data_IF_682981172045
#
_entry.id   IF_682981172045
#
_cell.length_a   1.000
_cell.length_b   1.000
_cell.length_c   1.000
_cell.angle_alpha   90.00
_cell.angle_beta   90.00
_cell.angle_gamma   90.00
#
_symmetry.space_group_name_H-M   'P 1'
#
loop_
_entity.id
_entity.type
_entity.pdbx_description
1 polymer ?
#
# COMPACT_ATOMS: atom_id res chain seq x y z
N UNK A 1 -12.32 67.03 18.81
CA UNK A 1 -13.04 65.17 18.56
C UNK A 1 -11.74 65.08 18.66
N UNK A 2 -11.17 64.45 20.38
CA UNK A 2 -9.89 64.07 20.51
C UNK A 2 -10.37 62.22 20.08
N UNK A 3 -9.57 61.52 19.53
CA UNK A 3 -9.32 60.07 19.24
C UNK A 3 -8.36 59.75 20.86
N UNK A 4 -8.96 59.06 21.60
CA UNK A 4 -7.71 58.31 22.29
C UNK A 4 -7.15 57.01 21.74
N UNK A 5 -6.07 56.69 21.66
CA UNK A 5 -5.67 55.44 21.67
C UNK A 5 -5.19 54.57 22.78
N UNK A 6 -5.78 53.44 22.84
CA UNK A 6 -5.59 52.21 23.48
C UNK A 6 -4.64 51.76 23.13
N UNK A 7 -3.38 51.55 24.18
CA UNK A 7 -2.18 50.73 23.80
C UNK A 7 -3.10 48.87 24.11
N UNK A 8 -2.24 48.16 23.16
CA UNK A 8 -2.00 46.63 22.84
C UNK A 8 -1.27 46.01 24.11
N UNK A 9 -1.43 44.99 25.23
CA UNK A 9 -0.89 44.26 25.98
C UNK A 9 -0.42 43.38 25.16
N UNK A 10 1.54 42.92 25.24
CA UNK A 10 1.86 42.17 24.35
C UNK A 10 1.73 40.96 25.97
N UNK A 11 1.40 39.85 25.93
CA UNK A 11 1.22 39.00 26.69
C UNK A 11 2.31 37.75 25.92
N UNK A 12 3.76 37.79 27.11
CA UNK A 12 4.69 37.35 26.77
C UNK A 12 4.25 35.59 27.41
N UNK A 13 3.98 34.25 26.32
CA UNK A 13 3.50 33.39 26.70
C UNK A 13 4.99 32.77 26.95
N UNK A 14 5.49 32.38 28.33
CA UNK A 14 6.41 31.21 28.84
C UNK A 14 6.72 29.89 27.34
N UNK A 15 7.75 29.75 26.53
CA UNK A 15 8.82 28.76 26.35
C UNK A 15 9.01 27.49 27.11
N UNK A 16 8.08 26.64 27.96
CA UNK A 16 8.31 25.85 28.27
C UNK A 16 9.07 24.65 27.92
N UNK A 17 10.56 24.89 27.63
CA UNK A 17 11.10 23.43 27.18
C UNK A 17 11.06 22.06 27.38
N UNK A 18 9.91 21.43 27.03
CA UNK A 18 10.01 20.31 26.70
C UNK A 18 10.35 19.45 26.05
N UNK A 19 11.60 18.85 25.80
CA UNK A 19 12.43 18.34 24.72
C UNK A 19 11.10 16.99 24.42
N UNK A 20 10.88 16.60 23.14
CA UNK A 20 10.33 15.72 23.15
C UNK A 20 11.50 14.28 22.99
N UNK A 21 11.17 13.65 24.34
CA UNK A 21 11.80 12.10 24.49
C UNK A 21 11.59 11.52 22.97
N UNK A 22 12.12 11.64 22.06
CA UNK A 22 12.49 10.49 20.99
C UNK A 22 12.13 9.58 21.47
N UNK A 23 11.96 8.30 21.54
CA UNK A 23 11.76 6.88 21.87
C UNK A 23 12.57 7.04 20.56
N UNK A 24 13.81 6.18 20.50
CA UNK A 24 14.53 5.58 19.49
C UNK A 24 13.66 4.58 18.78
N UNK A 25 13.36 4.60 17.32
CA UNK A 25 13.02 3.65 17.00
C UNK A 25 13.77 2.67 16.82
N UNK A 26 13.84 1.41 17.10
CA UNK A 26 14.99 0.31 16.45
C UNK A 26 15.30 0.48 15.32
N UNK A 27 16.75 0.99 14.87
CA UNK A 27 17.43 0.88 13.53
C UNK A 27 16.99 -0.74 13.07
N UNK A 28 16.09 -0.29 12.00
CA UNK A 28 16.00 -1.37 11.23
C UNK A 28 16.85 -1.45 10.34
N UNK A 29 18.32 -1.74 10.69
CA UNK A 29 19.54 -2.38 10.03
C UNK A 29 18.97 -3.55 9.30
N UNK A 30 18.82 -3.44 8.48
CA UNK A 30 17.96 -4.39 6.68
C UNK A 30 19.17 -4.66 6.08
N UNK A 31 20.17 -5.50 6.76
CA UNK A 31 20.96 -6.30 6.61
C UNK A 31 20.83 -6.81 4.97
N UNK A 32 21.35 -6.10 3.70
CA UNK A 32 20.61 -6.23 2.63
C UNK A 32 20.91 -8.60 1.99
N UNK A 33 20.22 -8.58 0.99
CA UNK A 33 20.83 -9.61 0.16
C UNK A 33 21.30 -10.95 0.11
N UNK A 34 19.72 -11.30 1.52
CA UNK A 34 19.48 -12.65 0.70
C UNK A 34 18.37 -12.38 0.53
N UNK A 35 18.20 -12.95 -0.55
CA UNK A 35 16.78 -13.63 -1.26
C UNK A 35 16.99 -14.74 0.00
N UNK A 36 15.80 -14.48 0.55
CA UNK A 36 15.87 -15.82 1.67
C UNK A 36 14.97 -16.74 0.81
N UNK A 37 15.85 -17.60 0.55
CA UNK A 37 15.31 -18.93 -0.26
C UNK A 37 14.04 -19.52 0.43
N UNK A 38 13.31 -19.45 0.17
CA UNK A 38 12.16 -20.25 0.35
C UNK A 38 12.22 -21.91 0.56
N UNK A 39 13.70 -21.87 0.16
CA UNK A 39 13.78 -23.84 0.88
C UNK A 39 13.41 -24.35 2.02
N UNK A 40 13.39 -23.60 3.20
CA UNK A 40 12.94 -24.19 4.59
C UNK A 40 11.68 -24.21 4.69
N UNK A 41 10.82 -23.38 4.26
CA UNK A 41 9.42 -22.68 4.63
C UNK A 41 9.01 -24.31 5.36
N UNK A 42 8.66 -25.04 4.76
CA UNK A 42 7.78 -26.25 5.34
C UNK A 42 8.53 -27.09 6.49
N UNK A 43 9.73 -26.42 6.88
CA UNK A 43 9.97 -26.69 8.11
C UNK A 43 9.49 -25.40 9.28
N UNK A 44 9.11 -24.25 8.82
CA UNK A 44 8.72 -23.44 9.91
C UNK A 44 7.33 -23.85 10.83
N UNK A 45 7.80 -23.93 12.03
CA UNK A 45 6.50 -23.60 12.46
C UNK A 45 5.57 -22.52 12.77
N UNK A 46 4.22 -22.58 14.02
CA UNK A 46 3.82 -21.55 13.90
C UNK A 46 4.06 -20.12 13.89
N UNK A 47 5.23 -20.28 15.00
CA UNK A 47 5.81 -18.86 15.08
C UNK A 47 6.66 -18.20 14.41
N UNK A 48 7.63 -19.18 13.61
CA UNK A 48 8.64 -18.52 12.43
C UNK A 48 7.49 -18.14 11.55
N UNK A 49 6.29 -18.71 11.26
CA UNK A 49 5.46 -18.19 10.09
C UNK A 49 4.81 -17.12 10.65
N UNK A 50 4.73 -17.15 11.72
CA UNK A 50 3.78 -15.22 12.14
C UNK A 50 4.87 -14.66 12.12
N UNK A 51 6.24 -14.50 12.81
CA UNK A 51 7.31 -13.77 12.57
C UNK A 51 7.34 -12.99 10.97
N UNK A 52 7.50 -13.95 10.11
CA UNK A 52 7.56 -13.69 8.73
C UNK A 52 6.61 -13.01 8.17
N UNK A 53 5.20 -13.39 8.41
CA UNK A 53 4.28 -12.59 8.03
C UNK A 53 3.90 -10.98 8.54
N UNK A 54 4.88 -10.66 10.09
CA UNK A 54 4.68 -9.59 10.68
C UNK A 54 5.86 -8.81 9.69
N UNK A 55 7.36 -9.03 9.37
CA UNK A 55 8.22 -8.56 8.09
C UNK A 55 7.19 -8.24 7.10
N UNK A 56 6.42 -8.56 6.47
CA UNK A 56 5.38 -8.93 4.97
C UNK A 56 4.54 -7.83 5.35
N UNK A 57 4.36 -7.37 6.88
CA UNK A 57 3.38 -6.25 7.29
C UNK A 57 1.99 -6.80 7.49
N UNK A 58 2.07 -8.09 7.58
CA UNK A 58 0.62 -8.99 8.06
C UNK A 58 0.42 -9.35 9.46
N UNK A 59 1.50 -8.34 10.06
CA UNK A 59 1.18 -8.49 11.79
C UNK A 59 0.01 -8.88 12.31
N UNK A 60 -1.63 -8.39 12.11
CA UNK A 60 -2.43 -9.18 12.20
C UNK A 60 -2.82 -10.47 12.41
N UNK A 61 -2.32 -11.02 11.70
CA UNK A 61 -2.48 -12.67 11.69
C UNK A 61 -1.79 -13.27 12.90
N UNK A 62 -0.71 -12.72 13.45
CA UNK A 62 0.15 -13.61 13.94
C UNK A 62 -0.39 -14.93 15.38
N UNK A 63 -1.43 -13.18 15.79
CA UNK A 63 -2.06 -14.56 16.82
C UNK A 63 -3.39 -15.61 16.46
N UNK A 64 -3.54 -15.27 15.27
CA UNK A 64 -4.75 -16.45 14.49
C UNK A 64 -3.61 -17.16 13.70
N UNK A 65 -2.31 -17.40 13.22
CA UNK A 65 -1.50 -18.40 12.59
C UNK A 65 -0.97 -19.47 13.82
N UNK A 66 -1.14 -18.96 15.42
CA UNK A 66 -0.49 -19.60 16.47
C UNK A 66 -1.91 -20.29 16.66
N UNK A 67 -2.95 -19.93 16.84
CA UNK A 67 -3.87 -20.41 17.60
C UNK A 67 -4.68 -21.64 16.38
N UNK A 68 -4.65 -21.48 15.68
CA UNK A 68 -4.81 -22.26 14.32
C UNK A 68 -3.65 -23.42 14.47
N UNK A 69 -2.33 -23.55 14.82
CA UNK A 69 -0.55 -24.16 14.66
C UNK A 69 -0.63 -23.94 12.78
N UNK A 70 -0.42 -23.25 12.29
CA UNK A 70 -0.30 -22.96 11.13
C UNK A 70 0.77 -23.19 10.78
N UNK A 71 1.44 -24.59 10.22
CA UNK A 71 3.16 -24.41 9.94
C UNK A 71 3.07 -23.95 8.59
N UNK A 72 4.34 -23.89 8.41
CA UNK A 72 4.74 -23.27 6.94
C UNK A 72 4.30 -24.88 6.16
N UNK A 73 4.31 -26.24 6.33
CA UNK A 73 4.12 -27.22 5.79
C UNK A 73 2.34 -26.90 5.26
N UNK A 74 1.58 -26.61 6.24
CA UNK A 74 0.25 -26.20 5.73
C UNK A 74 -0.04 -25.35 5.46
N UNK A 75 0.46 -24.40 5.34
CA UNK A 75 0.16 -22.74 4.93
C UNK A 75 -0.17 -22.97 3.35
N UNK A 76 0.66 -23.86 2.27
CA UNK A 76 0.06 -23.51 0.96
C UNK A 76 -0.59 -24.75 0.72
N UNK A 77 -1.11 -25.11 1.51
CA UNK A 77 -2.43 -26.15 1.45
C UNK A 77 -3.86 -25.40 1.77
N UNK A 78 -3.94 -24.40 2.35
CA UNK A 78 -5.20 -23.69 2.59
C UNK A 78 -5.90 -22.83 1.90
N UNK A 79 -7.42 -23.23 1.60
CA UNK A 79 -7.88 -22.69 0.63
C UNK A 79 -8.11 -21.35 1.26
N UNK A 80 -9.16 -20.66 0.37
CA UNK A 80 -9.68 -19.46 0.55
C UNK A 80 -11.05 -19.36 1.81
N UNK A 81 -11.55 -20.80 1.98
CA UNK A 81 -12.72 -21.26 2.87
C UNK A 81 -11.92 -21.64 3.96
N UNK A 82 -10.88 -22.09 4.23
CA UNK A 82 -10.10 -22.08 5.76
C UNK A 82 -9.72 -21.06 6.35
N UNK A 83 -8.98 -19.69 5.41
CA UNK A 83 -8.89 -18.32 5.30
C UNK A 83 -9.35 -17.70 6.17
N UNK A 84 -11.08 -17.79 5.58
CA UNK A 84 -12.36 -17.26 6.17
C UNK A 84 -12.75 -17.85 7.41
N UNK A 85 -12.54 -18.98 7.77
CA UNK A 85 -13.00 -19.41 8.87
C UNK A 85 -12.00 -19.34 10.14
N UNK A 86 -10.49 -18.80 9.65
CA UNK A 86 -9.79 -18.22 10.53
C UNK A 86 -9.92 -16.66 10.63
N UNK A 87 -11.23 -16.35 9.89
CA UNK A 87 -11.04 -15.16 9.92
C UNK A 87 -10.33 -13.77 9.50
N UNK A 88 -9.62 -14.38 8.57
CA UNK A 88 -8.47 -14.11 7.42
C UNK A 88 -9.68 -13.67 6.41
N UNK A 89 -9.74 -12.41 6.05
CA UNK A 89 -10.77 -11.75 4.89
C UNK A 89 -10.00 -11.18 3.92
N UNK A 90 -8.27 -11.09 4.05
CA UNK A 90 -7.67 -10.21 3.25
C UNK A 90 -6.79 -11.52 2.47
N UNK A 91 -7.09 -11.24 0.77
CA UNK A 91 -6.33 -11.81 -0.09
C UNK A 91 -5.50 -11.56 -0.64
N UNK A 92 -5.19 -10.34 -0.36
CA UNK A 92 -3.53 -9.37 -0.94
C UNK A 92 -3.95 -8.26 -0.38
N UNK A 93 -2.84 -7.65 0.28
CA UNK A 93 -2.08 -6.43 0.44
C UNK A 93 -0.68 -5.64 0.06
N UNK A 94 -0.60 -5.21 -1.32
CA UNK A 94 0.89 -4.79 -2.01
C UNK A 94 0.61 -3.29 -2.22
N UNK A 95 2.00 -2.64 -1.60
CA UNK A 95 2.76 -1.45 -2.03
C UNK A 95 1.93 -1.27 -3.73
N UNK A 96 1.98 -0.06 -4.24
CA UNK A 96 1.62 -0.14 -5.32
C UNK A 96 3.17 0.90 -5.71
N UNK A 97 3.60 0.45 -6.70
CA UNK A 97 5.00 0.88 -6.77
C UNK A 97 4.82 2.06 -7.06
N UNK A 98 6.41 2.87 -6.44
CA UNK A 98 6.61 4.09 -6.83
C UNK A 98 8.09 3.80 -7.49
N UNK A 99 7.79 4.48 -8.53
CA UNK A 99 8.85 4.31 -8.92
C UNK A 99 10.24 4.55 -8.26
N UNK A 100 11.86 3.95 -8.80
CA UNK A 100 12.74 4.49 -7.69
C UNK A 100 13.02 6.54 -8.34
N UNK A 101 12.61 6.55 -9.11
CA UNK A 101 12.65 7.90 -9.70
C UNK A 101 11.79 8.88 -8.73
N UNK A 102 10.31 8.17 -8.63
CA UNK A 102 9.67 9.01 -7.13
C UNK A 102 9.88 9.02 -6.32
N UNK A 103 10.65 7.61 -5.80
CA UNK A 103 11.06 7.82 -4.15
C UNK A 103 12.52 8.72 -4.21
N UNK A 104 12.98 9.10 -5.37
CA UNK A 104 14.55 10.05 -5.50
C UNK A 104 13.56 11.41 -5.28
N UNK A 105 13.21 12.13 -6.23
CA UNK A 105 12.46 12.64 -6.60
C UNK A 105 11.60 13.47 -5.72
N UNK A 106 10.63 12.39 -5.16
CA UNK A 106 9.77 13.07 -4.21
C UNK A 106 10.09 12.98 -2.33
N UNK A 107 11.10 12.90 -2.53
CA UNK A 107 11.47 12.61 -0.80
C UNK A 107 12.63 13.75 -0.58
N UNK A 108 12.76 14.70 -0.97
CA UNK A 108 13.94 15.99 -0.80
C UNK A 108 15.13 15.17 -0.29
N UNK A 109 15.83 14.35 -1.14
CA UNK A 109 17.02 13.38 -1.62
C UNK A 109 16.86 12.28 -0.45
N UNK A 110 16.08 11.67 -0.29
CA UNK A 110 15.13 10.65 0.94
C UNK A 110 14.62 10.93 2.20
N UNK A 111 15.00 12.37 2.46
CA UNK A 111 14.93 13.07 3.92
C UNK A 111 13.05 13.07 4.28
N UNK A 112 12.20 12.79 3.44
CA UNK A 112 10.84 12.98 4.07
C UNK A 112 10.42 11.07 3.09
N UNK A 113 9.53 10.77 4.39
CA UNK A 113 9.40 9.54 4.06
C UNK A 113 7.79 9.25 3.35
N UNK A 114 7.88 9.35 2.21
CA UNK A 114 6.40 9.51 1.23
C UNK A 114 6.09 8.14 1.53
N UNK A 115 4.62 7.88 2.26
CA UNK A 115 3.60 6.87 1.81
C UNK A 115 4.07 6.36 0.93
N UNK A 116 3.80 5.11 -0.01
CA UNK A 116 3.61 4.89 -0.53
C UNK A 116 1.95 4.64 -1.10
N UNK A 117 1.32 4.20 -2.25
CA UNK A 117 0.27 4.36 -2.61
C UNK A 117 0.08 2.87 -2.38
N UNK A 118 -1.57 2.04 -1.73
CA UNK A 118 -1.32 0.94 -1.28
C UNK A 118 -2.71 0.49 -1.91
N UNK A 119 -2.86 -0.96 -2.44
CA UNK A 119 -4.24 -1.22 -2.59
C UNK A 119 -4.22 -2.61 -1.74
N UNK A 120 -5.61 -3.21 -1.20
CA UNK A 120 -5.45 -3.92 -0.40
C UNK A 120 -7.10 -4.50 -1.21
N UNK A 121 -6.80 -5.89 -1.19
CA UNK A 121 -8.26 -6.66 -2.01
C UNK A 121 -8.60 -7.51 -0.53
N UNK A 122 -9.68 -7.40 -0.88
CA UNK A 122 -10.95 -8.17 0.21
C UNK A 122 -11.68 -8.70 -0.72
N UNK A 123 -12.25 -9.56 0.12
CA UNK A 123 -13.68 -10.63 -0.70
C UNK A 123 -14.21 -10.41 -1.65
N UNK A 124 -14.84 -8.96 -1.09
CA UNK A 124 -15.94 -8.34 -1.70
C UNK A 124 -15.60 -6.75 -2.60
N UNK A 125 -14.34 -6.50 -2.02
CA UNK A 125 -13.94 -4.97 -2.04
C UNK A 125 -12.41 -4.57 -2.38
N UNK A 126 -12.59 -3.83 -3.34
CA UNK A 126 -10.66 -3.36 -3.70
C UNK A 126 -10.84 -2.28 -3.45
N UNK A 127 -9.78 -1.90 -2.20
CA UNK A 127 -9.68 -0.25 -1.55
C UNK A 127 -8.43 0.08 -2.23
N UNK A 128 -8.52 1.35 -2.52
CA UNK A 128 -7.55 1.69 -3.56
C UNK A 128 -6.75 3.35 -2.57
N UNK A 129 -5.84 3.56 -1.81
CA UNK A 129 -5.69 4.27 -1.48
C UNK A 129 -3.92 4.98 -2.01
N UNK A 130 -4.23 6.16 -2.94
CA UNK A 130 -3.51 6.63 -3.96
C UNK A 130 -3.16 7.83 -2.65
N UNK A 131 -2.11 8.48 -2.99
CA UNK A 131 -1.35 9.22 -2.81
C UNK A 131 -0.90 10.66 -3.31
N UNK A 132 -1.58 11.42 -3.41
CA UNK A 132 -1.29 12.80 -4.35
C UNK A 132 -0.22 13.74 -3.33
N UNK A 133 0.97 13.86 -3.88
CA UNK A 133 1.87 15.04 -3.74
C UNK A 133 0.98 16.70 -3.24
N UNK A 134 1.24 16.77 -2.34
CA UNK A 134 -0.01 18.59 -2.44
C UNK A 134 1.57 19.29 -3.18
N UNK A 135 0.74 20.03 -3.83
CA UNK A 135 1.07 21.56 -4.47
C UNK A 135 1.28 22.76 -3.74
N UNK A 136 1.82 23.34 -3.68
CA UNK A 136 2.11 25.09 -3.78
C UNK A 136 2.25 25.89 -4.87
N UNK A 137 1.41 26.14 -5.29
CA UNK A 137 1.66 26.98 -6.54
C UNK A 137 2.28 25.99 -7.96
N UNK A 138 3.35 27.14 -8.46
CA UNK A 138 3.87 25.64 -9.81
C UNK A 138 5.37 25.44 -9.17
N UNK A 139 5.55 25.32 -8.06
CA UNK A 139 6.50 24.35 -7.19
C UNK A 139 6.13 23.48 -6.57
N UNK A 140 6.57 22.25 -6.71
CA UNK A 140 6.39 21.13 -5.97
C UNK A 140 6.94 21.08 -4.72
N UNK A 141 6.29 21.57 -3.32
CA UNK A 141 6.71 21.87 -1.92
C UNK A 141 6.95 20.36 -1.62
N UNK A 142 8.18 19.82 -1.69
CA UNK A 142 8.47 18.87 -1.07
C UNK A 142 7.86 18.07 0.33
N UNK A 143 7.66 19.48 1.35
CA UNK A 143 7.70 18.95 2.61
C UNK A 143 6.09 18.94 3.15
N UNK A 144 5.26 19.70 2.57
CA UNK A 144 3.96 20.36 3.44
C UNK A 144 2.99 19.13 2.94
N UNK A 145 3.21 17.87 3.59
CA UNK A 145 2.42 15.97 3.59
C UNK A 145 1.79 15.98 2.63
N UNK A 146 0.97 15.35 2.40
CA UNK A 146 0.31 14.51 1.64
C UNK A 146 -0.80 14.69 1.40
N UNK A 147 -1.91 14.54 -0.16
CA UNK A 147 -3.30 14.57 0.24
C UNK A 147 -3.22 12.69 -0.36
N UNK A 148 -4.51 11.78 0.32
CA UNK A 148 -4.78 10.99 0.47
C UNK A 148 -6.11 10.73 -0.24
N UNK A 149 -6.49 10.40 -1.24
CA UNK A 149 -7.41 9.84 -2.04
C UNK A 149 -7.67 8.23 -1.78
N UNK A 150 -8.91 7.78 -0.80
CA UNK A 150 -9.04 6.53 -1.10
C UNK A 150 -10.55 6.31 -1.92
N UNK A 151 -10.64 5.17 -3.02
CA UNK A 151 -11.40 4.36 -3.55
C UNK A 151 -11.83 3.23 -2.76
N UNK A 152 -13.12 3.09 -2.74
CA UNK A 152 -13.34 1.48 -2.46
C UNK A 152 -14.50 1.23 -3.37
N UNK A 153 -13.89 0.34 -4.36
CA UNK A 153 -14.45 -0.46 -5.49
C UNK A 153 -15.39 -1.85 -4.76
N UNK A 154 -16.11 -1.78 -4.92
CA UNK A 154 -17.01 -3.21 -5.22
C UNK A 154 -16.88 -3.90 -6.25
N UNK A 155 -16.45 -5.29 -5.79
CA UNK A 155 -15.83 -6.23 -6.94
C UNK A 155 -17.26 -6.63 -7.89
N UNK A 156 -18.32 -6.67 -7.42
CA UNK A 156 -19.65 -7.34 -7.67
C UNK A 156 -19.87 -6.00 -8.77
N UNK A 157 -19.27 -5.29 -8.99
CA UNK A 157 -19.47 -4.32 -9.87
C UNK A 157 -18.15 -3.73 -11.17
N UNK A 158 -17.72 -4.97 -11.10
CA UNK A 158 -16.26 -4.90 -11.86
C UNK A 158 -16.85 -5.47 -13.09
N UNK A 159 -16.50 -4.66 -14.53
CA UNK A 159 -17.08 -5.56 -15.56
C UNK A 159 -15.56 -5.74 -16.01
N UNK A 160 -14.40 -5.20 -15.82
CA UNK A 160 -13.56 -5.71 -16.68
C UNK A 160 -11.94 -5.43 -15.87
N UNK A 161 -10.86 -6.05 -15.95
CA UNK A 161 -9.30 -5.73 -15.41
C UNK A 161 -8.39 -6.26 -17.20
N UNK A 162 -7.79 -4.79 -17.23
CA UNK A 162 -6.83 -5.13 -18.15
C UNK A 162 -5.41 -4.88 -17.87
N UNK A 163 -4.55 -5.02 -18.26
CA UNK A 163 -3.25 -5.14 -18.33
C UNK A 163 -2.77 -4.36 -19.17
N UNK A 164 -1.46 -3.23 -18.72
CA UNK A 164 -0.90 -2.36 -19.68
C UNK A 164 0.69 -2.42 -19.58
N UNK A 165 1.41 -3.30 -20.08
CA UNK A 165 2.72 -3.11 -19.63
C UNK A 165 2.94 -1.79 -20.15
N UNK A 166 3.80 -1.01 -19.20
CA UNK A 166 4.54 0.15 -19.72
C UNK A 166 6.16 0.14 -19.83
N UNK A 167 7.07 0.29 -20.72
CA UNK A 167 8.76 -0.11 -20.46
C UNK A 167 9.00 1.31 -20.16
N UNK A 168 9.89 1.12 -19.32
CA UNK A 168 10.67 2.69 -18.88
C UNK A 168 11.37 3.47 -19.70
N UNK A 169 11.28 4.64 -19.86
CA UNK A 169 12.02 5.52 -20.91
C UNK A 169 12.97 5.60 -21.05
N UNK A 170 13.81 5.29 -21.80
CA UNK A 170 15.10 5.07 -22.49
C UNK A 170 16.11 5.93 -21.59
N UNK A 171 15.85 7.20 -21.31
CA UNK A 171 16.90 8.22 -20.61
C UNK A 171 16.36 7.18 -18.92
N UNK A 172 15.84 7.09 -18.38
CA UNK A 172 15.67 6.06 -17.30
C UNK A 172 15.85 4.38 -16.96
N UNK A 173 15.98 3.97 -18.02
CA UNK A 173 16.53 2.70 -18.14
C UNK A 173 18.15 2.86 -18.66
N UNK A 174 18.75 3.51 -18.74
CA UNK A 174 20.45 3.60 -19.47
C UNK A 174 20.94 4.13 -18.18
N UNK A 175 20.39 5.59 -17.19
CA UNK A 175 20.63 6.29 -16.23
C UNK A 175 20.39 5.97 -15.00
N UNK A 176 19.43 5.29 -14.33
CA UNK A 176 19.23 5.12 -13.33
C UNK A 176 18.54 3.36 -13.29
N UNK A 177 18.81 2.66 -14.03
CA UNK A 177 18.47 1.20 -14.09
C UNK A 177 16.74 1.25 -13.47
N UNK A 178 16.15 1.64 -14.19
CA UNK A 178 14.74 1.65 -13.94
C UNK A 178 13.71 0.84 -14.67
N UNK A 179 13.29 0.17 -13.91
CA UNK A 179 12.50 -1.35 -14.63
C UNK A 179 11.34 -0.32 -14.96
N UNK A 180 10.56 -1.16 -16.19
CA UNK A 180 8.88 -0.75 -16.67
C UNK A 180 7.86 -0.72 -15.25
N UNK A 181 7.26 -0.69 -15.69
CA UNK A 181 5.48 -0.76 -14.48
C UNK A 181 4.67 -1.73 -15.32
N UNK A 182 3.96 -1.69 -14.75
CA UNK A 182 2.29 -2.97 -15.15
C UNK A 182 1.17 -1.52 -14.54
N UNK A 183 0.62 -1.24 -15.64
CA UNK A 183 -0.99 -0.59 -15.32
C UNK A 183 -2.14 -1.80 -15.47
N UNK A 184 -2.47 -1.62 -14.37
CA UNK A 184 -3.53 -2.38 -13.97
C UNK A 184 -5.43 -1.49 -13.76
N UNK A 185 -6.04 -1.65 -15.15
CA UNK A 185 -6.96 -1.08 -14.88
C UNK A 185 -7.97 -1.77 -14.68
N UNK A 186 -8.77 -1.16 -13.60
CA UNK A 186 -10.08 -1.52 -13.54
C UNK A 186 -11.39 -1.06 -13.87
N UNK A 187 -12.33 -1.89 -14.68
CA UNK A 187 -13.43 -0.60 -15.18
C UNK A 187 -14.88 -1.27 -14.06
N UNK A 188 -15.59 -0.56 -14.03
CA UNK A 188 -16.73 -0.53 -13.06
C UNK A 188 -18.26 0.03 -13.72
N UNK A 189 -18.53 -0.62 -14.26
CA UNK A 189 -20.39 -0.54 -14.90
C UNK A 189 -20.71 0.78 -14.35
N UNK A 190 -21.02 1.22 -13.09
CA UNK A 190 -21.83 1.85 -12.85
C UNK A 190 -21.45 3.21 -12.49
N UNK A 191 -20.41 3.67 -12.56
CA UNK A 191 -19.27 4.68 -12.58
C UNK A 191 -19.96 5.58 -14.16
N UNK A 192 -21.25 6.20 -14.10
CA UNK A 192 -21.99 6.95 -14.79
C UNK A 192 -20.98 9.00 -14.96
N UNK A 193 -20.29 8.90 -14.51
CA UNK A 193 -19.33 10.17 -14.00
C UNK A 193 -18.23 10.08 -14.63
N UNK A 194 -17.62 8.90 -15.81
CA UNK A 194 -16.28 8.76 -16.72
C UNK A 194 -15.18 8.92 -15.17
N UNK A 195 -15.52 8.53 -13.93
CA UNK A 195 -14.69 8.21 -12.94
C UNK A 195 -14.44 6.58 -12.81
N UNK A 196 -15.49 6.17 -13.35
CA UNK A 196 -15.04 4.66 -13.43
C UNK A 196 -13.92 3.63 -13.46
N UNK A 197 -13.01 4.14 -13.77
CA UNK A 197 -11.68 3.65 -14.71
C UNK A 197 -10.24 3.83 -12.87
N UNK A 198 -10.01 2.81 -12.30
CA UNK A 198 -9.09 3.04 -11.56
C UNK A 198 -8.08 2.22 -11.76
N UNK A 199 -6.68 2.93 -11.87
CA UNK A 199 -5.27 2.43 -12.14
C UNK A 199 -4.43 2.11 -10.88
N UNK A 200 -4.06 0.84 -11.22
CA UNK A 200 -2.80 0.14 -10.08
C UNK A 200 -1.88 0.55 -10.78
N UNK A 201 -0.98 0.98 -10.16
CA UNK A 201 0.44 0.65 -11.04
C UNK A 201 1.36 -0.21 -10.12
N UNK A 202 2.04 -1.07 -11.38
CA UNK A 202 2.68 -2.25 -10.07
C UNK A 202 4.30 -2.31 -11.25
N UNK A 203 4.88 -3.10 -10.69
CA UNK A 203 6.23 -3.40 -10.76
C UNK A 203 6.44 -4.18 -12.32
N UNK A 204 6.79 -4.01 -13.07
CA UNK A 204 7.00 -4.58 -14.53
C UNK A 204 6.84 -6.14 -13.90
N UNK A 205 6.06 -6.84 -14.60
CA UNK A 205 6.01 -8.79 -14.22
C UNK A 205 4.74 -8.51 -13.39
N UNK A 206 4.39 -7.96 -12.41
CA UNK A 206 3.36 -8.29 -11.51
C UNK A 206 1.99 -7.97 -12.16
N UNK A 207 1.90 -7.61 -13.26
CA UNK A 207 0.27 -6.84 -13.48
C UNK A 207 -0.33 -8.01 -13.18
N UNK A 208 -0.04 -8.91 -14.15
CA UNK A 208 -1.03 -9.92 -14.46
C UNK A 208 -1.64 -11.06 -13.19
N UNK A 209 -0.59 -11.77 -12.73
CA UNK A 209 -0.54 -11.73 -11.35
C UNK A 209 -1.80 -11.22 -10.37
N UNK A 210 -2.03 -9.89 -10.32
CA UNK A 210 -2.69 -9.06 -9.73
C UNK A 210 -3.92 -9.23 -10.52
N UNK A 211 -4.22 -8.85 -12.01
CA UNK A 211 -5.24 -8.85 -12.43
C UNK A 211 -6.16 -10.13 -12.29
N UNK A 212 -5.38 -11.48 -12.14
CA UNK A 212 -6.16 -12.41 -12.17
C UNK A 212 -6.44 -12.72 -11.06
N UNK A 213 -5.90 -12.18 -9.83
CA UNK A 213 -6.22 -12.36 -8.48
C UNK A 213 -7.61 -11.29 -8.41
N UNK A 214 -7.78 -10.39 -8.98
CA UNK A 214 -8.93 -9.75 -8.95
C UNK A 214 -9.91 -10.20 -9.82
N UNK A 215 -9.77 -10.89 -10.68
CA UNK A 215 -10.76 -11.29 -11.44
C UNK A 215 -11.16 -12.79 -10.80
N UNK A 216 -10.45 -13.41 -9.97
CA UNK A 216 -10.81 -14.39 -9.38
C UNK A 216 -11.65 -14.57 -8.17
N UNK A 217 -12.02 -12.92 -7.46
CA UNK A 217 -12.42 -12.38 -6.37
C UNK A 217 -13.54 -11.97 -6.98
N UNK A 218 -13.49 -11.43 -8.17
CA UNK A 218 -14.94 -11.14 -9.32
C UNK A 218 -16.20 -11.97 -9.18
N UNK A 219 -15.14 -13.10 -9.90
CA UNK A 219 -16.10 -14.38 -10.05
C UNK A 219 -16.49 -15.20 -9.08
N UNK A 220 -16.02 -14.97 -7.76
CA UNK A 220 -16.57 -16.00 -6.58
C UNK A 220 -17.66 -15.04 -5.57
N UNK A 221 -17.03 -13.35 -5.97
CA UNK A 221 -17.89 -12.35 -5.72
C UNK A 221 -19.56 -12.66 -6.40
N UNK A 222 -19.65 -12.71 -7.74
CA UNK A 222 -20.71 -12.97 -8.82
C UNK A 222 -21.18 -14.54 -7.99
N UNK A 223 -20.49 -15.86 -7.98
CA UNK A 223 -20.78 -17.08 -7.26
C UNK A 223 -22.33 -16.89 -6.45
N UNK A 224 -21.66 -15.73 -4.77
CA UNK A 224 -22.10 -15.65 -4.19
C UNK A 224 -23.29 -15.04 -3.98
N UNK A 225 -23.57 -14.29 -4.99
CA UNK A 225 -25.02 -13.33 -5.40
C UNK A 225 -26.24 -14.43 -5.89
N UNK A 226 -26.00 -15.31 -6.56
CA UNK A 226 -26.88 -16.48 -7.13
C UNK A 226 -27.35 -17.82 -6.58
N UNK A 227 -26.31 -17.58 -5.14
CA UNK A 227 -27.01 -18.58 -4.07
C UNK A 227 -27.80 -18.16 -3.42
#
# INVERSE_FOLDING_TARGET
MTAKHHPYDTNTADASSHSPRYRAMPDSNTTGNNEDILSDYHTWSPNQLGIFFRKRGLSEYYDTLQKHKITGQLAPLLNDDDLKQMGIDIVGEERIFFSDCDRTCFTCNGFCPVDPSTYKLTCNHLKVKKVQPVRCGPVRLFCFGASYVSKNIDLSKVDDVDVMGIPAPCCHRTFCCSKGKDLVEVESRFDTRGTGKIFLVLEEGCGEAVANMILNQVEESQKMERT
#
